data_IF_944016047232
#
_entry.id   IF_944016047232
#
_cell.length_a   1.000
_cell.length_b   1.000
_cell.length_c   1.000
_cell.angle_alpha   90.00
_cell.angle_beta   90.00
_cell.angle_gamma   90.00
#
_symmetry.space_group_name_H-M   'P 1'
#
loop_
_entity.id
_entity.type
_entity.pdbx_description
1 polymer ?
#
# COMPACT_ATOMS: atom_id res chain seq x y z
N UNK A 1 4.99 7.79 -18.53
CA UNK A 1 3.98 8.72 -17.56
C UNK A 1 4.28 9.90 -17.35
N UNK A 2 4.26 11.34 -17.66
CA UNK A 2 4.52 12.48 -17.22
C UNK A 2 4.59 13.15 -15.95
N UNK A 3 5.79 13.99 -15.31
CA UNK A 3 6.18 14.17 -14.14
C UNK A 3 4.27 15.22 -13.43
N UNK A 4 4.00 15.78 -14.47
CA UNK A 4 2.55 16.79 -13.97
C UNK A 4 1.07 15.38 -13.77
N UNK A 5 1.13 14.52 -14.67
CA UNK A 5 0.50 13.29 -14.68
C UNK A 5 0.65 12.37 -13.26
N UNK A 6 1.95 12.26 -12.96
CA UNK A 6 2.42 11.26 -11.83
C UNK A 6 2.21 12.04 -10.58
N UNK A 7 2.07 12.98 -10.74
CA UNK A 7 1.94 14.24 -9.24
C UNK A 7 0.68 13.99 -9.10
N UNK A 8 -0.28 14.23 -9.87
CA UNK A 8 -1.67 14.13 -9.65
C UNK A 8 -2.43 13.41 -9.29
N UNK A 9 -1.85 12.08 -9.65
CA UNK A 9 -1.80 10.53 -9.12
C UNK A 9 -1.88 10.24 -8.38
N UNK A 10 -0.53 10.27 -7.89
CA UNK A 10 -0.17 9.92 -6.44
C UNK A 10 -1.07 11.08 -5.45
N UNK A 11 -0.81 12.49 -5.79
CA UNK A 11 -2.05 13.23 -4.42
C UNK A 11 -3.25 12.40 -4.27
N UNK A 12 -3.91 12.35 -5.31
CA UNK A 12 -5.55 11.75 -5.33
C UNK A 12 -5.00 10.73 -4.49
N UNK A 13 -4.54 9.43 -4.92
CA UNK A 13 -4.30 8.34 -4.01
C UNK A 13 -3.78 8.98 -2.45
N UNK A 14 -2.98 9.71 -2.47
CA UNK A 14 -3.01 9.82 -0.71
C UNK A 14 -3.72 10.61 -0.23
N UNK A 15 -4.78 11.67 -0.71
CA UNK A 15 -6.08 11.98 -0.22
C UNK A 15 -7.20 10.70 -0.19
N UNK A 16 -7.16 9.73 -1.33
CA UNK A 16 -7.89 8.94 -1.30
C UNK A 16 -7.83 8.35 0.15
N UNK A 17 -6.08 7.73 0.05
CA UNK A 17 -5.95 6.98 1.04
C UNK A 17 -6.17 7.20 2.86
N UNK A 18 -5.40 8.76 2.78
CA UNK A 18 -6.14 9.08 4.29
C UNK A 18 -7.02 9.41 4.73
N UNK A 19 -8.23 9.63 3.63
CA UNK A 19 -9.34 9.55 4.17
C UNK A 19 -9.98 8.70 4.04
N UNK A 20 -9.94 7.20 3.41
CA UNK A 20 -10.13 6.00 4.07
C UNK A 20 -9.43 5.95 5.41
N UNK A 21 -8.45 5.69 5.67
CA UNK A 21 -7.52 5.28 6.75
C UNK A 21 -8.37 6.13 8.21
N UNK A 22 -8.58 7.08 7.87
CA UNK A 22 -9.53 8.04 9.08
C UNK A 22 -10.52 7.50 9.07
N UNK A 23 -11.78 7.26 8.09
CA UNK A 23 -12.76 6.45 8.17
C UNK A 23 -12.63 5.53 8.65
N UNK A 24 -11.72 4.34 8.82
CA UNK A 24 -11.73 3.23 9.36
C UNK A 24 -11.31 3.14 10.58
N UNK A 25 -10.25 4.35 10.79
CA UNK A 25 -10.20 4.45 12.41
C UNK A 25 -11.68 4.98 13.23
N UNK A 26 -11.95 5.57 12.60
CA UNK A 26 -13.71 6.14 13.43
C UNK A 26 -14.40 4.96 13.66
N UNK A 27 -14.05 4.13 12.79
CA UNK A 27 -15.56 2.84 12.70
C UNK A 27 -14.75 2.04 13.48
N UNK A 28 -13.34 1.56 13.74
CA UNK A 28 -12.23 0.60 14.88
C UNK A 28 -12.50 1.13 16.08
N UNK A 29 -12.60 2.26 16.74
CA UNK A 29 -12.77 2.98 17.44
C UNK A 29 -13.99 2.96 18.13
N UNK A 30 -15.05 2.74 17.21
CA UNK A 30 -16.55 2.98 17.46
C UNK A 30 -17.54 1.64 17.33
N UNK A 31 -15.95 0.27 17.73
CA UNK A 31 -16.45 -1.09 16.93
C UNK A 31 -17.04 -1.58 16.40
N UNK A 32 -17.34 -0.64 15.83
CA UNK A 32 -17.92 -1.17 14.32
C UNK A 32 -17.59 -2.26 13.62
N UNK A 33 -16.63 -2.74 13.67
CA UNK A 33 -15.89 -3.80 12.98
C UNK A 33 -15.52 -2.85 11.82
N UNK A 34 -14.09 -3.61 11.01
CA UNK A 34 -13.63 -3.20 9.63
C UNK A 34 -14.55 -3.84 8.32
N UNK A 35 -14.61 -3.20 7.29
CA UNK A 35 -15.70 -3.51 6.42
C UNK A 35 -14.88 -4.69 5.58
N UNK A 36 -16.22 -5.75 5.26
CA UNK A 36 -15.79 -6.72 4.61
C UNK A 36 -14.66 -6.69 3.02
N UNK A 37 -13.53 -7.34 3.00
CA UNK A 37 -13.42 -7.34 1.93
C UNK A 37 -14.01 -7.80 0.46
N UNK A 38 -14.56 -6.86 -0.64
CA UNK A 38 -15.49 -6.96 -1.65
C UNK A 38 -15.01 -8.26 -2.27
N UNK A 39 -13.71 -8.48 -2.74
CA UNK A 39 -13.23 -9.81 -3.64
C UNK A 39 -13.21 -10.85 -2.76
N UNK A 40 -12.83 -10.65 -1.55
CA UNK A 40 -13.34 -11.60 -1.03
C UNK A 40 -14.90 -12.59 -0.54
N UNK A 41 -15.33 -11.52 -0.58
CA UNK A 41 -17.30 -11.52 -0.18
C UNK A 41 -17.75 -12.18 -1.34
N UNK A 42 -17.06 -11.79 -2.21
CA UNK A 42 -17.85 -12.28 -3.86
C UNK A 42 -17.21 -13.47 -4.11
N UNK A 43 -16.09 -14.01 -4.54
CA UNK A 43 -15.00 -15.27 -4.77
C UNK A 43 -15.21 -16.32 -4.01
N UNK A 44 -14.85 -15.69 -2.61
CA UNK A 44 -14.81 -16.51 -0.95
C UNK A 44 -12.97 -16.61 -0.96
N UNK A 45 -12.32 -16.07 -2.02
CA UNK A 45 -10.92 -16.36 -1.63
C UNK A 45 -10.37 -15.08 -1.67
N UNK A 46 -9.36 -15.06 -1.22
CA UNK A 46 -8.87 -13.55 -0.68
C UNK A 46 -7.75 -13.34 -1.87
N UNK A 47 -7.26 -12.34 -1.89
CA UNK A 47 -6.58 -11.80 -2.91
C UNK A 47 -4.82 -11.29 -2.54
N UNK A 48 -3.85 -11.08 -2.79
CA UNK A 48 -2.62 -10.58 -2.41
C UNK A 48 -2.73 -9.76 -1.43
N UNK A 49 -3.88 -9.34 -1.96
CA UNK A 49 -3.34 -7.37 -1.30
C UNK A 49 -4.91 -7.55 0.10
N UNK A 50 -5.40 -8.81 0.29
CA UNK A 50 -6.30 -9.21 1.55
C UNK A 50 -5.27 -8.46 2.48
N UNK A 51 -6.15 -8.24 3.64
CA UNK A 51 -5.30 -8.26 5.27
C UNK A 51 -4.07 -6.35 4.81
N UNK A 52 -4.14 -5.96 4.04
CA UNK A 52 -3.68 -4.79 3.94
C UNK A 52 -3.71 -3.93 5.44
N UNK A 53 -5.29 -3.24 4.82
CA UNK A 53 -6.00 -2.38 5.76
C UNK A 53 -5.93 -2.65 7.35
N UNK A 54 -5.71 -3.50 7.52
CA UNK A 54 -5.64 -4.53 9.04
C UNK A 54 -3.74 -4.36 9.46
N UNK A 55 -3.20 -4.73 8.22
CA UNK A 55 -1.67 -4.60 8.73
C UNK A 55 -1.13 -2.58 8.87
N UNK A 56 -2.03 -1.78 8.02
CA UNK A 56 -1.31 -0.57 8.55
C UNK A 56 -2.13 -0.30 9.79
N UNK A 57 -3.39 -0.65 10.17
CA UNK A 57 -4.46 -0.53 11.13
C UNK A 57 -3.46 -0.79 12.61
N UNK A 58 -3.02 -2.30 12.28
CA UNK A 58 -1.59 -2.79 13.70
C UNK A 58 -0.04 -1.81 13.67
N UNK A 59 0.24 -1.13 12.17
CA UNK A 59 1.62 -0.48 12.82
C UNK A 59 1.02 0.77 13.07
N UNK A 60 -0.48 1.55 12.76
CA UNK A 60 -0.58 2.70 13.69
C UNK A 60 -0.98 2.50 15.24
N UNK A 61 -1.25 0.92 15.66
CA UNK A 61 -1.19 0.74 16.86
C UNK A 61 0.21 0.35 17.97
N UNK A 62 1.39 0.45 16.49
CA UNK A 62 2.87 0.16 17.10
C UNK A 62 2.75 -1.42 16.98
N UNK A 63 1.81 -2.16 16.12
CA UNK A 63 2.08 -3.87 16.23
C UNK A 63 2.77 -4.19 15.19
N UNK A 64 3.74 -3.44 15.04
CA UNK A 64 5.08 -4.10 13.77
C UNK A 64 4.84 -5.68 13.50
N UNK A 65 4.75 -6.25 14.35
CA UNK A 65 5.14 -7.61 14.20
C UNK A 65 3.53 -8.27 13.85
N UNK A 66 2.80 -7.84 14.30
CA UNK A 66 0.82 -8.29 13.92
C UNK A 66 0.68 -7.62 12.45
N UNK A 67 1.28 -6.51 12.29
CA UNK A 67 1.26 -5.80 10.72
C UNK A 67 1.82 -6.62 9.35
N UNK A 68 3.28 -7.54 9.88
CA UNK A 68 3.54 -8.76 9.32
C UNK A 68 3.05 -9.71 9.06
N UNK A 69 2.48 -10.34 10.53
CA UNK A 69 1.80 -11.35 10.28
C UNK A 69 0.47 -11.63 9.79
N UNK A 70 -0.11 -10.23 9.77
CA UNK A 70 -1.58 -10.04 8.62
C UNK A 70 -1.37 -9.61 7.41
N UNK A 71 -0.25 -8.91 7.08
CA UNK A 71 0.28 -8.89 5.73
C UNK A 71 1.05 -8.25 4.81
N UNK A 72 2.44 -8.91 4.94
CA UNK A 72 4.02 -7.31 4.56
C UNK A 72 3.99 -6.18 3.46
N UNK A 73 2.85 -6.76 2.66
CA UNK A 73 2.54 -5.60 1.51
C UNK A 73 2.05 -4.22 2.64
N UNK A 74 1.39 -4.34 3.65
CA UNK A 74 1.05 -3.06 4.44
C UNK A 74 1.83 -2.39 4.88
N UNK A 75 3.09 -3.05 5.16
CA UNK A 75 4.34 -2.22 5.40
C UNK A 75 5.21 -1.20 4.32
N UNK A 76 4.92 -2.10 3.00
CA UNK A 76 5.09 -1.03 1.86
C UNK A 76 4.10 -0.01 1.61
N UNK A 77 2.92 -0.37 2.14
CA UNK A 77 1.71 0.63 1.90
C UNK A 77 1.68 1.68 2.64
N UNK A 78 2.15 1.54 3.94
CA UNK A 78 2.16 2.25 4.99
C UNK A 78 3.44 3.57 5.10
N UNK A 79 4.48 2.46 4.72
CA UNK A 79 5.49 3.56 4.24
C UNK A 79 5.29 4.42 2.73
N UNK A 80 4.40 4.35 2.19
CA UNK A 80 4.56 5.17 0.60
C UNK A 80 3.94 6.05 1.18
N UNK A 81 2.51 5.65 1.64
CA UNK A 81 1.75 6.73 2.46
C UNK A 81 2.35 7.81 4.16
N UNK A 82 3.41 7.34 4.26
CA UNK A 82 4.14 8.46 5.21
C UNK A 82 5.02 9.43 4.28
N UNK A 83 6.13 8.20 3.61
CA UNK A 83 7.08 9.19 2.51
C UNK A 83 6.90 10.06 1.62
N UNK A 84 5.73 9.41 0.66
CA UNK A 84 5.65 9.88 -0.67
C UNK A 84 4.76 11.65 -0.10
N UNK A 85 3.58 12.21 0.61
CA UNK A 85 3.56 13.42 0.69
C UNK A 85 4.81 14.00 1.28
N UNK A 86 5.55 13.66 1.90
CA UNK A 86 6.71 14.92 2.41
C UNK A 86 7.67 15.19 1.36
N UNK A 87 7.93 13.81 0.55
CA UNK A 87 8.75 13.80 -0.64
C UNK A 87 8.04 14.79 -1.87
N UNK A 88 6.75 14.85 -2.42
CA UNK A 88 6.21 15.53 -2.92
C UNK A 88 6.10 16.92 -2.70
N UNK A 89 5.69 17.08 -1.77
CA UNK A 89 5.56 18.49 -0.60
C UNK A 89 7.38 19.39 -1.25
N UNK A 90 8.50 18.34 -0.69
CA UNK A 90 10.05 18.53 -1.12
C UNK A 90 9.89 18.96 -2.39
N UNK A 91 9.80 18.28 -3.50
CA UNK A 91 9.59 18.57 -4.39
C UNK A 91 9.03 19.85 -5.18
N UNK A 92 7.75 20.16 -5.00
CA UNK A 92 6.88 21.40 -4.97
C UNK A 92 7.57 22.39 -4.10
N UNK A 93 7.90 22.60 -3.02
CA UNK A 93 8.70 23.78 -2.53
C UNK A 93 9.67 24.27 -3.03
N UNK A 94 10.61 22.66 -3.81
CA UNK A 94 11.86 23.13 -3.89
C UNK A 94 12.26 23.61 -5.48
N UNK A 95 11.16 23.26 -5.99
CA UNK A 95 11.04 23.15 -7.77
C UNK A 95 11.31 22.00 -8.07
N UNK A 96 11.85 21.58 -7.67
CA UNK A 96 12.53 19.83 -7.84
C UNK A 96 11.65 18.92 -8.49
N UNK A 97 12.18 17.52 -8.70
CA UNK A 97 11.84 16.51 -9.55
C UNK A 97 12.58 15.18 -9.30
N UNK A 98 13.04 15.07 -7.91
CA UNK A 98 13.76 14.19 -7.48
C UNK A 98 12.44 13.03 -7.34
N UNK A 99 11.73 13.10 -7.02
CA UNK A 99 10.42 11.99 -7.00
C UNK A 99 10.03 11.91 -8.53
N UNK A 100 9.53 12.52 -9.55
CA UNK A 100 9.85 11.63 -10.85
C UNK A 100 10.83 10.73 -11.55
N UNK A 101 12.73 11.28 -10.94
CA UNK A 101 13.54 11.05 -11.05
C UNK A 101 13.98 9.46 -10.81
N UNK A 102 13.03 9.72 -9.37
CA UNK A 102 13.22 7.93 -8.80
C UNK A 102 11.76 7.08 -9.22
N UNK A 103 10.88 7.62 -9.73
CA UNK A 103 9.98 6.80 -10.29
C UNK A 103 10.26 6.35 -11.36
N UNK A 104 11.02 7.27 -12.46
CA UNK A 104 11.82 6.38 -13.63
C UNK A 104 12.50 5.36 -13.81
N UNK A 105 13.98 5.41 -12.77
CA UNK A 105 14.78 4.46 -11.83
C UNK A 105 13.57 3.42 -11.57
N UNK A 106 13.06 3.52 -10.77
CA UNK A 106 12.00 2.19 -10.11
C UNK A 106 11.28 1.37 -11.33
N UNK A 107 11.14 2.45 -12.18
CA UNK A 107 10.16 1.83 -13.11
C UNK A 107 11.19 0.88 -14.15
N UNK A 108 12.15 1.24 -14.10
CA UNK A 108 13.36 0.60 -15.18
C UNK A 108 14.09 -0.57 -14.54
N UNK A 109 13.96 -0.32 -13.13
CA UNK A 109 14.35 -1.65 -12.18
C UNK A 109 13.21 -2.11 -12.07
N UNK A 110 11.91 -2.45 -11.63
CA UNK A 110 11.25 -3.49 -11.73
C UNK A 110 10.37 -3.82 -13.08
N UNK A 111 11.01 -3.40 -14.14
CA UNK A 111 10.49 -3.60 -15.60
C UNK A 111 11.98 -4.76 -16.13
N UNK A 112 12.83 -4.35 -15.28
CA UNK A 112 14.06 -5.58 -15.58
C UNK A 112 13.56 -7.11 -15.30
N UNK A 113 13.54 -8.16 -16.11
CA UNK A 113 12.98 -9.21 -16.56
C UNK A 113 13.08 -10.24 -14.59
N UNK A 114 14.58 -10.45 -14.42
CA UNK A 114 14.75 -10.59 -13.66
C UNK A 114 14.17 -10.32 -11.95
N UNK A 115 13.87 -9.07 -12.16
CA UNK A 115 13.01 -8.58 -10.71
C UNK A 115 11.84 -8.29 -10.81
N UNK A 116 11.49 -8.18 -12.20
CA UNK A 116 9.90 -8.90 -12.35
C UNK A 116 9.65 -9.98 -11.93
N UNK A 117 10.29 -10.94 -12.20
CA UNK A 117 9.75 -12.71 -12.19
C UNK A 117 10.38 -13.05 -10.32
N UNK A 118 10.75 -12.22 -10.15
CA UNK A 118 11.21 -12.30 -8.84
C UNK A 118 10.25 -11.43 -7.59
N UNK A 119 9.54 -10.33 -8.14
CA UNK A 119 8.54 -9.92 -7.64
C UNK A 119 7.12 -10.66 -7.78
N UNK A 120 7.19 -11.02 -9.09
CA UNK A 120 5.79 -11.88 -9.09
C UNK A 120 5.83 -13.33 -8.00
N UNK A 121 6.92 -14.02 -7.84
CA UNK A 121 7.04 -15.17 -7.40
C UNK A 121 7.17 -14.76 -5.86
N UNK A 122 7.26 -13.58 -5.47
CA UNK A 122 7.10 -12.86 -3.98
C UNK A 122 5.28 -12.54 -3.79
N UNK A 123 4.88 -12.14 -4.71
CA UNK A 123 3.43 -11.86 -4.94
C UNK A 123 2.51 -13.20 -4.48
N UNK A 124 3.17 -14.01 -5.39
CA UNK A 124 2.28 -15.30 -5.21
C UNK A 124 2.14 -15.96 -4.22
N UNK A 125 3.87 -16.16 -3.57
CA UNK A 125 4.24 -16.51 -2.06
C UNK A 125 3.04 -15.69 -1.05
N UNK A 126 3.00 -14.60 -0.89
CA UNK A 126 2.48 -13.77 -0.15
C UNK A 126 0.65 -14.03 -0.43
N UNK A 127 0.31 -14.43 -1.76
CA UNK A 127 -1.10 -14.67 -2.00
C UNK A 127 -1.60 -15.90 -1.15
N UNK A 128 -0.74 -17.16 -1.57
CA UNK A 128 -0.54 -18.51 -1.10
C UNK A 128 -1.09 -18.20 0.34
N UNK A 129 0.39 -18.02 1.26
CA UNK A 129 0.40 -17.70 2.41
C UNK A 129 -1.34 -16.99 2.92
N UNK A 130 -1.81 -16.47 2.10
CA UNK A 130 -2.85 -15.47 2.89
C UNK A 130 -4.41 -16.55 2.61
N UNK A 131 -4.00 -17.36 1.53
CA UNK A 131 -4.80 -18.43 1.66
C UNK A 131 -5.12 -19.35 2.61
N UNK A 132 -3.92 -19.51 2.96
CA UNK A 132 -3.43 -20.61 3.87
C UNK A 132 -4.25 -20.36 5.60
N UNK A 133 -3.73 -18.54 5.53
CA UNK A 133 -4.54 -18.28 6.87
C UNK A 133 -5.84 -18.23 6.95
N UNK A 134 -6.40 -18.55 5.70
CA UNK A 134 -8.18 -17.80 5.92
C UNK A 134 -8.54 -16.14 6.09
N UNK A 135 -7.58 -15.57 5.28
CA UNK A 135 -7.77 -13.72 5.64
C UNK A 135 -8.98 -13.29 4.72
#
# INVERSE_FOLDING_TARGET
MTKKKLYIILSIGLIAGYTWLVYLLFRDNSKQGLPACFIKNTTGVPCPSCGNTRSVLAIIKGNFIDAILINPLGIIIATIMVVSPFWLLYDITSKKDTLYKSYLKFEKIITTKSIMILLIILILLNWIWNIQKGL
#
